data_IF_601235409163
#
_entry.id   IF_601235409163
#
_cell.length_a   1.000
_cell.length_b   1.000
_cell.length_c   1.000
_cell.angle_alpha   90.00
_cell.angle_beta   90.00
_cell.angle_gamma   90.00
#
_symmetry.space_group_name_H-M   'P 1'
#
loop_
_entity.id
_entity.type
_entity.pdbx_description
1 polymer ?
#
# COMPACT_ATOMS: atom_id res chain seq x y z
N UNK A 1 -6.39 14.21 1.98
CA UNK A 1 -5.95 13.07 1.68
C UNK A 1 -6.21 12.05 2.23
N UNK A 2 -5.62 10.53 1.74
CA UNK A 2 -6.78 9.68 2.79
C UNK A 2 -5.43 9.48 3.66
N UNK A 3 -4.33 9.95 3.40
CA UNK A 3 -3.23 9.77 4.11
C UNK A 3 -3.44 10.60 5.81
N UNK A 4 -4.49 11.39 5.77
CA UNK A 4 -4.86 12.62 6.74
C UNK A 4 -4.93 11.71 7.95
N UNK A 5 -6.01 10.21 7.91
CA UNK A 5 -6.46 9.66 8.87
C UNK A 5 -5.72 8.46 8.94
N UNK A 6 -5.86 7.73 9.67
CA UNK A 6 -5.79 5.69 9.54
C UNK A 6 -6.01 5.69 8.41
N UNK A 7 -5.03 5.00 7.91
CA UNK A 7 -4.31 4.85 6.45
C UNK A 7 -3.51 3.41 6.49
N UNK A 8 -4.19 2.22 5.42
CA UNK A 8 -3.33 0.98 5.17
C UNK A 8 -2.67 1.18 3.84
N UNK A 9 -1.30 1.07 3.72
CA UNK A 9 -0.90 0.92 2.50
C UNK A 9 -0.14 -0.32 2.13
N UNK A 10 -0.16 -0.97 1.21
CA UNK A 10 0.75 -1.77 0.33
C UNK A 10 1.03 -1.60 -1.37
N UNK A 11 2.37 -1.77 -1.59
CA UNK A 11 3.05 -1.29 -2.94
C UNK A 11 3.48 -2.71 -2.98
N UNK A 12 3.04 -2.44 -4.47
CA UNK A 12 3.32 -3.88 -5.17
C UNK A 12 4.56 -3.39 -6.87
N UNK A 13 5.64 -4.24 -6.41
CA UNK A 13 6.65 -3.88 -7.53
C UNK A 13 6.32 -4.93 -8.20
N UNK A 14 6.77 -4.99 -9.40
CA UNK A 14 7.57 -5.95 -10.37
C UNK A 14 8.71 -6.18 -10.18
N UNK A 15 9.59 -7.17 -9.65
CA UNK A 15 11.10 -7.82 -10.16
C UNK A 15 12.08 -7.16 -10.85
N UNK A 16 12.82 -6.81 -10.39
CA UNK A 16 13.88 -5.95 -11.82
C UNK A 16 13.22 -4.85 -12.62
N UNK A 17 12.21 -4.16 -12.25
CA UNK A 17 11.44 -2.82 -12.66
C UNK A 17 11.25 -2.06 -12.11
N UNK A 18 11.58 -0.70 -12.01
CA UNK A 18 11.32 0.33 -11.55
C UNK A 18 9.87 0.64 -11.46
N UNK A 19 9.28 0.20 -11.94
CA UNK A 19 7.65 0.89 -11.91
C UNK A 19 7.15 -0.36 -10.84
N UNK A 20 6.30 0.36 -9.69
CA UNK A 20 5.54 -0.29 -8.77
C UNK A 20 3.96 0.41 -8.60
N UNK A 21 3.26 -0.41 -8.38
CA UNK A 21 1.35 0.40 -7.77
C UNK A 21 1.76 0.36 -6.44
N UNK A 22 1.27 1.85 -6.01
CA UNK A 22 0.72 2.05 -4.35
C UNK A 22 -1.09 2.21 -4.28
N UNK A 23 -1.08 1.03 -3.70
CA UNK A 23 -2.78 0.95 -2.98
C UNK A 23 -2.81 1.46 -1.63
N UNK A 24 -3.97 2.50 -1.20
CA UNK A 24 -4.17 3.37 -0.54
C UNK A 24 -5.67 3.02 0.02
N UNK A 25 -5.75 2.69 1.41
CA UNK A 25 -7.04 1.83 2.41
C UNK A 25 -7.24 2.57 3.29
N UNK A 26 -8.21 3.31 3.29
CA UNK A 26 -9.01 4.05 4.72
C UNK A 26 -10.28 2.80 5.07
N UNK A 27 -10.21 3.46 6.95
CA UNK A 27 -11.41 2.28 7.43
C UNK A 27 -12.61 3.20 7.08
N UNK A 28 -13.03 3.96 6.58
CA UNK A 28 -13.87 4.79 5.56
C UNK A 28 -14.33 3.54 4.59
N UNK A 29 -13.56 3.01 3.82
CA UNK A 29 -13.82 1.94 2.68
C UNK A 29 -13.62 2.72 1.37
N UNK A 30 -12.85 4.08 1.48
CA UNK A 30 -12.31 4.97 0.35
C UNK A 30 -10.93 4.28 0.19
N UNK A 31 -10.90 4.25 -1.23
CA UNK A 31 -9.23 3.73 -1.53
C UNK A 31 -9.00 4.45 -2.84
N UNK A 32 -7.36 4.31 -2.99
CA UNK A 32 -7.04 5.00 -4.56
C UNK A 32 -5.85 3.66 -4.58
N UNK A 33 -5.22 3.75 -5.82
CA UNK A 33 -4.45 3.03 -6.99
C UNK A 33 -4.19 3.97 -7.55
N UNK A 34 -2.22 4.43 -7.32
CA UNK A 34 -1.63 4.80 -8.34
C UNK A 34 -0.45 4.28 -8.87
N UNK A 35 -0.35 4.28 -9.86
CA UNK A 35 0.99 3.62 -10.56
C UNK A 35 2.51 4.81 -10.62
N UNK A 36 3.32 3.99 -10.66
CA UNK A 36 4.36 4.68 -10.78
C UNK A 36 5.67 4.53 -11.45
N UNK A 37 5.91 4.99 -12.27
CA UNK A 37 7.49 4.49 -12.87
C UNK A 37 8.33 4.16 -13.04
N UNK A 38 8.63 4.79 -11.42
CA UNK A 38 9.59 4.57 -10.39
C UNK A 38 9.66 5.46 -9.40
N UNK A 39 10.90 5.31 -8.48
CA UNK A 39 11.03 5.83 -7.10
C UNK A 39 9.95 7.37 -6.71
N UNK A 40 8.21 7.51 -6.86
CA UNK A 40 8.23 8.68 -6.37
C UNK A 40 7.98 9.72 -7.82
N UNK A 41 8.21 8.78 -9.20
CA UNK A 41 8.12 9.52 -10.75
C UNK A 41 6.89 8.87 -11.40
N UNK A 42 6.23 9.51 -12.28
CA UNK A 42 5.47 9.15 -13.06
C UNK A 42 4.11 9.02 -12.72
N UNK A 43 3.30 9.26 -11.40
CA UNK A 43 2.53 8.82 -10.74
C UNK A 43 1.02 8.80 -11.57
N UNK A 44 0.52 8.18 -11.50
CA UNK A 44 -0.88 8.65 -12.54
C UNK A 44 -1.64 7.27 -11.46
N UNK A 45 -2.69 7.85 -12.14
CA UNK A 45 -4.46 6.98 -11.46
C UNK A 45 -4.42 5.63 -11.89
N UNK A 46 -4.70 4.35 -11.13
CA UNK A 46 -4.59 2.91 -11.82
C UNK A 46 -5.87 2.91 -12.25
N UNK A 47 -6.86 2.29 -13.16
CA UNK A 47 -8.32 2.65 -13.70
C UNK A 47 -8.44 0.97 -14.20
N UNK A 48 -7.70 0.14 -14.00
CA UNK A 48 -7.81 -1.04 -14.59
C UNK A 48 -8.72 -1.85 -13.24
N UNK A 49 -8.68 -1.30 -11.86
CA UNK A 49 -8.97 -1.73 -11.35
C UNK A 49 -10.23 -0.87 -10.51
N UNK A 50 -11.38 -1.49 -10.80
CA UNK A 50 -12.73 -0.59 -10.42
C UNK A 50 -13.42 -0.82 -8.90
N UNK A 51 -12.40 -2.27 -8.33
CA UNK A 51 -12.97 -2.12 -7.22
C UNK A 51 -12.03 -2.92 -6.09
N UNK A 52 -11.90 -2.60 -5.30
CA UNK A 52 -11.07 -3.24 -4.25
C UNK A 52 -12.45 -3.55 -2.71
N UNK A 53 -12.04 -5.01 -3.15
CA UNK A 53 -13.31 -5.71 -1.35
C UNK A 53 -12.31 -6.03 -0.36
N UNK A 54 -12.30 -4.81 0.25
CA UNK A 54 -11.84 -4.37 1.68
C UNK A 54 -13.48 -4.93 2.65
N UNK A 55 -12.20 -5.67 3.66
CA UNK A 55 -13.31 -6.28 4.78
C UNK A 55 -11.99 -5.45 6.10
N UNK A 56 -13.34 -4.82 6.96
CA UNK A 56 -12.73 -3.92 8.04
C UNK A 56 -13.37 -5.12 9.00
N UNK A 57 -12.78 -5.85 10.43
CA UNK A 57 -13.14 -5.61 11.51
C UNK A 57 -12.29 -5.45 12.34
N UNK A 58 -13.68 -5.35 13.69
CA UNK A 58 -13.39 -4.40 15.04
C UNK A 58 -13.61 -5.16 15.83
N UNK A 59 -12.74 -5.10 16.58
CA UNK A 59 -12.58 -5.84 18.06
C UNK A 59 -12.23 -4.74 18.88
N UNK A 60 -12.24 -5.07 20.42
CA UNK A 60 -12.13 -3.69 21.75
C UNK A 60 -10.88 -3.32 21.70
N UNK A 61 -9.60 -4.70 21.36
CA UNK A 61 -8.74 -4.21 21.48
C UNK A 61 -7.94 -4.94 19.98
N UNK A 62 -8.17 -5.14 18.74
CA UNK A 62 -8.00 -5.81 17.03
C UNK A 62 -8.74 -4.67 16.33
N UNK A 63 -7.74 -4.32 15.36
CA UNK A 63 -8.38 -3.96 13.73
C UNK A 63 -8.08 -4.58 13.05
N UNK A 64 -8.80 -5.67 12.24
CA UNK A 64 -8.39 -6.94 10.96
C UNK A 64 -8.76 -5.37 9.64
N UNK A 65 -7.63 -5.82 9.00
CA UNK A 65 -7.91 -5.36 7.58
C UNK A 65 -7.01 -6.45 6.85
N UNK A 66 -8.52 -6.95 5.70
CA UNK A 66 -8.36 -7.77 5.29
C UNK A 66 -8.95 -7.20 3.14
N UNK A 67 -8.10 -7.50 2.08
CA UNK A 67 -8.03 -7.56 0.88
C UNK A 67 -8.03 -8.86 0.25
N UNK A 68 -8.58 -9.15 -0.60
CA UNK A 68 -8.56 -10.33 -1.79
C UNK A 68 -8.36 -8.89 -2.98
N UNK A 69 -7.03 -9.69 -3.27
CA UNK A 69 -7.38 -9.13 -5.29
C UNK A 69 -6.68 -9.76 -6.84
N UNK A 70 -7.15 -9.69 -7.56
CA UNK A 70 -6.55 -10.14 -8.55
C UNK A 70 -6.12 -8.85 -9.40
N UNK A 71 -4.62 -9.55 -9.04
CA UNK A 71 -3.49 -8.30 -9.57
C UNK A 71 -3.56 -8.46 -11.34
N UNK A 72 -3.80 -9.85 -11.78
CA UNK A 72 -3.31 -9.25 -13.69
C UNK A 72 -4.28 -8.74 -14.63
N UNK A 73 -4.77 -8.04 -14.09
CA UNK A 73 -5.50 -6.71 -14.65
C UNK A 73 -4.19 -5.61 -14.89
N UNK A 74 -3.21 -5.47 -14.06
CA UNK A 74 -2.30 -4.49 -14.21
C UNK A 74 -0.89 -4.85 -13.80
N UNK A 75 -0.78 -6.40 -13.66
CA UNK A 75 0.72 -7.00 -13.80
C UNK A 75 0.90 -8.17 -14.24
N UNK A 76 1.35 -8.38 -15.12
CA UNK A 76 1.85 -10.15 -16.09
C UNK A 76 1.42 -11.28 -15.25
N UNK A 77 0.69 -12.34 -15.08
CA UNK A 77 0.74 -13.71 -14.43
C UNK A 77 2.15 -14.07 -14.04
N UNK A 78 3.11 -13.95 -15.01
CA UNK A 78 4.69 -14.89 -14.77
C UNK A 78 5.80 -13.42 -14.40
N UNK A 79 5.10 -12.56 -13.42
CA UNK A 79 6.64 -11.74 -13.17
C UNK A 79 6.08 -11.99 -12.05
N UNK A 80 7.57 -12.12 -11.46
CA UNK A 80 7.59 -12.11 -9.74
C UNK A 80 7.12 -10.86 -9.28
N UNK A 81 6.68 -10.67 -7.99
CA UNK A 81 6.18 -9.32 -7.46
C UNK A 81 7.04 -9.66 -6.19
N UNK A 82 7.35 -8.23 -5.82
CA UNK A 82 7.95 -7.69 -4.48
C UNK A 82 6.70 -6.64 -3.70
N UNK A 83 6.20 -6.95 -2.56
CA UNK A 83 5.30 -6.45 -1.72
C UNK A 83 6.20 -5.39 -0.37
N UNK A 84 5.81 -4.50 -0.46
CA UNK A 84 5.60 -3.17 0.82
C UNK A 84 4.27 -3.42 1.09
N UNK A 85 4.40 -3.49 2.70
CA UNK A 85 3.15 -3.08 3.54
C UNK A 85 3.47 -2.19 4.76
N UNK A 86 2.27 -1.10 4.55
CA UNK A 86 2.75 0.05 5.43
C UNK A 86 1.32 0.49 6.12
N UNK A 87 1.40 1.43 7.01
CA UNK A 87 0.45 1.57 8.21
C UNK A 87 0.63 3.25 8.36
N UNK A 88 -0.26 3.70 8.37
CA UNK A 88 0.04 5.40 8.70
C UNK A 88 -1.52 5.24 10.13
N UNK A 89 -1.08 5.43 11.09
CA UNK A 89 -2.31 5.27 12.51
C UNK A 89 -2.11 6.84 13.25
N UNK A 90 -3.20 7.19 13.11
CA UNK A 90 -3.44 8.43 14.34
C UNK A 90 -4.10 8.08 15.07
N UNK A 91 -3.70 8.50 16.10
CA UNK A 91 -3.33 9.01 17.77
C UNK A 91 -4.59 9.65 18.06
N UNK A 92 -5.08 9.24 19.20
CA UNK A 92 -6.41 10.06 19.46
C UNK A 92 -6.36 11.11 20.63
N UNK A 93 -4.72 11.16 20.26
CA UNK A 93 -4.09 12.71 21.58
C UNK A 93 -3.46 14.19 20.24
N UNK A 94 -3.95 13.09 19.21
CA UNK A 94 -3.00 14.26 18.06
C UNK A 94 -1.34 13.88 18.18
N UNK A 95 -1.31 12.62 17.28
CA UNK A 95 -0.31 11.70 16.53
C UNK A 95 -0.13 11.11 15.41
N UNK A 96 0.79 10.80 14.87
CA UNK A 96 0.57 9.91 13.69
C UNK A 96 2.24 9.28 13.70
N UNK A 97 1.73 7.85 13.70
CA UNK A 97 2.05 6.49 13.71
C UNK A 97 2.80 6.12 12.48
N UNK A 98 4.33 5.75 12.03
CA UNK A 98 4.06 5.28 10.47
C UNK A 98 4.70 3.95 10.98
N UNK A 99 4.67 3.05 10.47
CA UNK A 99 4.54 1.15 10.62
C UNK A 99 4.90 0.61 9.15
N UNK A 100 5.77 0.09 9.06
CA UNK A 100 5.99 -0.77 7.53
C UNK A 100 6.70 -2.06 8.21
N UNK A 101 6.78 -3.00 7.01
CA UNK A 101 7.75 -4.22 7.22
C UNK A 101 8.84 -3.66 7.76
N UNK A 102 9.63 -2.93 7.15
CA UNK A 102 11.01 -2.44 7.56
C UNK A 102 11.06 -0.48 7.03
N UNK A 103 11.73 0.22 7.81
CA UNK A 103 12.34 1.53 7.50
C UNK A 103 13.80 1.50 7.03
N UNK A 104 13.87 1.47 5.91
CA UNK A 104 15.79 1.46 5.45
C UNK A 104 16.15 3.18 5.18
N UNK A 105 15.59 4.09 5.49
CA UNK A 105 15.90 5.75 5.22
C UNK A 105 15.97 6.28 7.05
N UNK A 106 16.33 7.17 7.40
CA UNK A 106 16.28 8.10 8.28
C UNK A 106 14.91 8.45 8.66
N UNK A 107 13.61 8.41 7.78
CA UNK A 107 12.91 8.61 8.01
C UNK A 107 11.42 7.82 7.06
N UNK A 108 10.43 7.61 7.66
CA UNK A 108 9.44 6.33 7.27
C UNK A 108 9.36 7.34 5.46
N UNK A 109 9.58 6.46 4.97
CA UNK A 109 9.70 6.70 3.13
C UNK A 109 8.81 4.89 2.94
N UNK A 110 7.76 4.90 2.54
CA UNK A 110 7.69 3.20 1.91
C UNK A 110 7.61 3.07 0.39
N UNK A 111 7.84 4.54 -0.32
CA UNK A 111 7.96 4.33 -1.71
C UNK A 111 9.44 3.64 -2.20
N UNK A 112 10.50 3.50 -1.03
CA UNK A 112 11.72 3.07 -1.71
C UNK A 112 11.49 1.54 -1.47
N UNK A 113 12.13 1.13 -2.74
CA UNK A 113 11.91 0.09 -3.24
C UNK A 113 12.86 -1.50 -2.26
N UNK A 114 13.56 -0.95 -1.09
CA UNK A 114 14.37 -1.53 -0.21
C UNK A 114 13.63 -2.03 0.76
N UNK A 115 12.14 -1.22 0.81
CA UNK A 115 11.33 -1.14 1.79
C UNK A 115 10.21 -2.62 1.40
N UNK A 116 10.16 -3.02 0.30
CA UNK A 116 9.36 -4.30 -0.37
C UNK A 116 9.88 -5.86 0.08
N UNK A 117 9.43 -6.67 0.88
CA UNK A 117 10.18 -7.07 1.25
C UNK A 117 9.26 -9.18 1.00
N UNK A 118 8.44 -8.77 1.19
CA UNK A 118 7.46 -9.98 0.91
C UNK A 118 7.70 -10.45 -1.33
N UNK A 119 8.09 -11.39 -1.37
CA UNK A 119 7.95 -12.32 -2.53
C UNK A 119 6.88 -12.92 -2.96
N UNK A 120 6.12 -12.80 -3.94
CA UNK A 120 5.53 -13.49 -4.44
C UNK A 120 5.47 -14.35 -6.14
#
# INVERSE_FOLDING_TARGET
GLWEETCFEFFLGVKDSPQYWEFNLSLAGHWNVYRFAGYRQGMAEETALTLLPLSVRRRSDLLEVALELDVGRIVSADQPLMVGIAAVIKLAGNGVTYWALIHPGPAADFHRRDSFLVEL
#
